data_IF_013187244073
#
_entry.id   IF_013187244073
#
_cell.length_a   1.000
_cell.length_b   1.000
_cell.length_c   1.000
_cell.angle_alpha   90.00
_cell.angle_beta   90.00
_cell.angle_gamma   90.00
#
_symmetry.space_group_name_H-M   'P 1'
#
loop_
_entity.id
_entity.type
_entity.pdbx_description
1 polymer ?
#
# COMPACT_ATOMS: atom_id res chain seq x y z
N UNK A 1 -26.85 6.32 -10.66
CA UNK A 1 -27.67 6.74 -10.49
C UNK A 1 -26.49 6.48 -9.20
N UNK A 2 -25.94 7.60 -8.29
CA UNK A 2 -25.03 7.75 -7.25
C UNK A 2 -25.62 7.39 -5.92
N UNK A 3 -25.50 6.20 -5.51
CA UNK A 3 -26.36 6.09 -3.93
C UNK A 3 -25.17 7.09 -3.04
N UNK A 4 -25.27 7.74 -2.25
CA UNK A 4 -24.40 8.16 -1.54
C UNK A 4 -24.31 7.74 -0.36
N UNK A 5 -23.50 7.16 0.31
CA UNK A 5 -23.74 6.28 1.84
C UNK A 5 -23.38 7.30 2.49
N UNK A 6 -24.50 7.80 3.54
CA UNK A 6 -24.30 8.66 4.52
C UNK A 6 -24.05 7.24 5.43
N UNK A 7 -23.44 7.67 6.94
CA UNK A 7 -22.87 6.59 7.65
C UNK A 7 -24.01 6.35 8.61
N UNK A 8 -24.88 6.29 8.97
CA UNK A 8 -25.81 5.70 9.99
C UNK A 8 -25.10 5.61 11.47
N UNK A 9 -24.81 6.48 12.53
CA UNK A 9 -24.55 5.93 13.47
C UNK A 9 -25.07 4.54 14.44
N UNK A 10 -24.38 3.18 14.83
CA UNK A 10 -25.33 2.49 15.31
C UNK A 10 -24.66 3.05 17.09
N UNK A 11 -25.87 3.85 17.98
CA UNK A 11 -25.72 3.78 19.41
C UNK A 11 -25.90 2.23 19.83
N UNK A 12 -24.76 1.74 20.42
CA UNK A 12 -25.14 1.02 21.75
C UNK A 12 -25.55 -0.40 21.89
N UNK A 13 -24.98 -1.40 21.97
CA UNK A 13 -24.86 -2.78 22.88
C UNK A 13 -23.92 -3.31 23.00
N UNK A 14 -23.09 -3.44 24.35
CA UNK A 14 -22.21 -4.38 24.81
C UNK A 14 -20.70 -3.86 25.23
N UNK A 15 -20.73 -2.69 24.84
CA UNK A 15 -19.00 -2.29 24.65
C UNK A 15 -19.26 -2.18 26.40
N UNK A 16 -17.56 -2.62 27.02
CA UNK A 16 -17.28 -2.12 28.95
C UNK A 16 -17.37 -0.38 28.18
N UNK A 17 -17.71 -0.15 29.66
CA UNK A 17 -17.74 1.16 30.18
C UNK A 17 -16.44 1.93 30.10
N UNK A 18 -15.47 0.60 30.07
CA UNK A 18 -13.69 1.03 30.15
C UNK A 18 -13.64 1.21 28.71
N UNK A 19 -12.40 2.08 28.26
CA UNK A 19 -11.91 2.33 27.20
C UNK A 19 -10.90 0.90 26.58
N UNK A 20 -10.11 0.44 25.70
CA UNK A 20 -9.41 -0.74 25.81
C UNK A 20 -8.21 -1.65 25.99
N UNK A 21 -8.53 -2.78 26.62
CA UNK A 21 -7.92 -3.00 27.44
C UNK A 21 -6.00 -2.93 26.90
N UNK A 22 -5.51 -2.01 27.31
CA UNK A 22 -3.94 -1.99 27.51
C UNK A 22 -3.43 -3.34 27.83
N UNK A 23 -2.60 -3.80 26.73
CA UNK A 23 -1.59 -5.10 27.45
C UNK A 23 -0.59 -5.28 26.62
N UNK A 24 0.70 -5.57 27.38
CA UNK A 24 2.26 -5.32 26.97
C UNK A 24 2.77 -6.85 26.76
N UNK A 25 2.70 -7.92 27.21
CA UNK A 25 3.01 -9.34 26.74
C UNK A 25 2.28 -9.93 26.21
N UNK A 26 2.87 -10.67 25.43
CA UNK A 26 2.02 -12.10 24.56
C UNK A 26 1.01 -12.98 25.61
N UNK A 27 1.79 -12.90 26.69
CA UNK A 27 0.54 -13.88 27.92
C UNK A 27 -0.50 -12.99 28.06
N UNK A 28 -0.52 -11.95 28.88
CA UNK A 28 -1.73 -10.98 29.04
C UNK A 28 -2.59 -11.18 27.66
N UNK A 29 -2.30 -11.17 26.22
CA UNK A 29 -2.78 -10.92 25.06
C UNK A 29 -3.66 -12.29 24.77
N UNK A 30 -3.32 -13.20 25.06
CA UNK A 30 -3.52 -14.76 25.17
C UNK A 30 -4.48 -14.86 26.28
N UNK A 31 -4.08 -14.48 27.51
CA UNK A 31 -5.26 -14.54 28.71
C UNK A 31 -6.46 -13.37 28.25
N UNK A 32 -6.85 -12.36 27.48
CA UNK A 32 -8.05 -11.78 26.78
C UNK A 32 -8.67 -13.02 26.45
N UNK A 33 -9.69 -12.70 26.95
CA UNK A 33 -11.37 -13.54 26.16
C UNK A 33 -11.32 -13.41 24.88
N UNK A 34 -11.49 -14.47 24.11
CA UNK A 34 -11.78 -14.68 23.15
C UNK A 34 -13.17 -14.50 22.67
N UNK A 35 -14.05 -13.22 22.73
CA UNK A 35 -15.32 -13.90 22.81
C UNK A 35 -15.88 -14.94 21.35
N UNK A 36 -17.34 -15.52 21.43
CA UNK A 36 -17.53 -15.99 20.50
C UNK A 36 -17.37 -15.40 19.03
N UNK A 37 -16.79 -14.76 18.41
CA UNK A 37 -16.67 -14.28 17.20
C UNK A 37 -15.10 -14.38 16.63
N UNK A 38 -14.97 -13.46 15.31
CA UNK A 38 -14.08 -13.42 14.46
C UNK A 38 -13.20 -12.57 15.47
N UNK A 39 -11.57 -12.61 15.30
CA UNK A 39 -10.81 -11.62 15.76
C UNK A 39 -10.10 -10.81 15.10
N UNK A 40 -10.41 -9.42 14.47
CA UNK A 40 -9.42 -8.27 14.10
C UNK A 40 -8.07 -8.17 14.86
N UNK A 41 -7.22 -7.66 13.39
CA UNK A 41 -5.87 -6.79 14.04
C UNK A 41 -5.81 -5.91 13.45
N UNK A 42 -5.62 -4.80 13.52
CA UNK A 42 -4.86 -3.52 12.87
C UNK A 42 -3.46 -3.20 13.08
N UNK A 43 -2.56 -3.58 12.69
CA UNK A 43 -0.96 -3.48 12.85
C UNK A 43 -0.42 -2.08 12.72
N UNK A 44 0.02 -1.55 13.83
CA UNK A 44 0.22 0.10 13.57
C UNK A 44 1.94 -0.16 14.27
N UNK A 45 2.74 1.24 14.32
CA UNK A 45 3.13 1.86 14.37
C UNK A 45 3.40 2.99 16.42
N UNK A 46 2.20 3.43 16.21
CA UNK A 46 1.59 4.15 17.27
C UNK A 46 1.59 5.69 16.25
N UNK A 47 1.48 6.77 17.05
CA UNK A 47 1.09 8.05 16.64
C UNK A 47 -0.08 8.18 15.63
N UNK A 48 -1.18 7.10 16.19
CA UNK A 48 -2.09 6.84 15.57
C UNK A 48 -2.84 8.35 15.21
N UNK A 49 -3.63 8.36 14.23
CA UNK A 49 -4.48 9.65 13.25
C UNK A 49 -5.81 8.82 12.57
N UNK A 50 -6.42 9.83 12.09
CA UNK A 50 -7.85 9.34 11.54
C UNK A 50 -7.85 8.40 10.17
N UNK A 51 -6.49 7.77 9.19
CA UNK A 51 -6.19 6.73 8.77
C UNK A 51 -6.27 5.37 9.48
N UNK A 52 -5.45 5.49 10.74
CA UNK A 52 -5.64 4.06 11.73
C UNK A 52 -6.78 4.04 12.25
N UNK A 53 -7.81 5.18 12.42
CA UNK A 53 -8.78 5.40 13.27
C UNK A 53 -10.01 4.42 12.27
N UNK A 54 -9.89 5.05 11.07
CA UNK A 54 -10.94 4.25 9.43
C UNK A 54 -10.22 3.21 9.63
N UNK A 55 -9.25 2.14 9.68
CA UNK A 55 -9.20 1.04 10.09
C UNK A 55 -9.69 0.22 10.99
N UNK A 56 -9.79 0.72 12.07
CA UNK A 56 -9.92 0.05 13.67
C UNK A 56 -11.29 0.11 13.24
N UNK A 57 -11.84 1.14 12.28
CA UNK A 57 -13.86 0.86 12.16
C UNK A 57 -13.63 0.24 11.06
N UNK A 58 -13.34 0.03 10.47
CA UNK A 58 -13.46 -1.20 9.42
C UNK A 58 -13.59 -2.11 9.71
N UNK A 59 -12.63 -2.72 11.01
CA UNK A 59 -12.51 -3.40 11.40
C UNK A 59 -13.25 -4.54 12.25
N UNK A 60 -13.65 -2.97 13.10
CA UNK A 60 -15.03 -3.81 14.03
C UNK A 60 -16.36 -3.67 12.96
N UNK A 61 -16.70 -3.32 12.17
CA UNK A 61 -17.52 -3.54 11.32
C UNK A 61 -17.61 -4.54 10.89
N UNK A 62 -16.34 -5.51 9.98
CA UNK A 62 -16.42 -6.35 9.59
C UNK A 62 -16.91 -7.55 10.70
N UNK A 63 -16.20 -7.23 12.22
CA UNK A 63 -16.28 -8.58 13.10
C UNK A 63 -17.59 -8.13 14.09
N UNK A 64 -18.41 -7.08 13.55
CA UNK A 64 -19.30 -6.73 14.30
C UNK A 64 -19.14 -6.88 15.69
N UNK A 65 -20.78 -6.70 16.52
CA UNK A 65 -20.38 -6.56 18.45
C UNK A 65 -19.82 -7.82 19.16
N UNK A 66 -19.95 -8.65 18.46
CA UNK A 66 -19.53 -9.76 19.04
C UNK A 66 -17.85 -10.57 18.77
N UNK A 67 -17.33 -10.27 17.76
CA UNK A 67 -15.89 -9.75 17.30
C UNK A 67 -14.74 -9.13 18.13
N UNK A 68 -13.43 -9.31 18.00
CA UNK A 68 -12.63 -8.76 19.44
C UNK A 68 -11.31 -7.91 18.07
N UNK A 69 -11.89 -6.76 18.53
CA UNK A 69 -10.78 -5.72 17.69
C UNK A 69 -9.45 -5.84 18.50
N UNK A 70 -8.41 -5.92 17.83
CA UNK A 70 -6.64 -6.00 18.50
C UNK A 70 -6.21 -4.84 17.66
N UNK A 71 -5.45 -3.76 18.46
CA UNK A 71 -4.62 -2.99 17.53
C UNK A 71 -3.30 -3.16 17.94
N UNK A 72 -2.25 -2.84 17.42
CA UNK A 72 -0.85 -3.18 17.50
C UNK A 72 -0.54 -2.26 17.89
N UNK A 73 0.62 -1.62 19.06
CA UNK A 73 1.23 -0.42 19.16
C UNK A 73 3.01 -0.85 18.72
N UNK A 74 3.87 -0.98 18.02
CA UNK A 74 5.24 -1.70 17.80
C UNK A 74 5.68 -0.86 17.08
N UNK A 75 6.76 0.02 17.25
CA UNK A 75 7.78 0.95 16.65
C UNK A 75 8.70 -0.20 16.33
N UNK A 76 8.76 -0.99 15.08
CA UNK A 76 9.47 -2.16 14.89
C UNK A 76 10.62 -1.93 14.05
N UNK A 77 12.16 -1.77 15.01
CA UNK A 77 13.69 -1.68 14.56
C UNK A 77 13.80 -2.31 13.33
N UNK A 78 13.33 -3.48 12.82
CA UNK A 78 13.61 -4.12 12.07
C UNK A 78 13.93 -3.20 10.69
N UNK A 79 12.38 -2.65 10.27
CA UNK A 79 12.23 -1.80 9.21
C UNK A 79 12.89 -0.07 8.99
N UNK A 80 13.62 -0.55 9.90
CA UNK A 80 14.66 1.27 9.66
C UNK A 80 15.94 1.05 9.06
N UNK A 81 16.02 1.72 8.38
CA UNK A 81 17.71 1.77 7.29
C UNK A 81 18.61 2.37 8.34
N UNK A 82 19.61 2.46 8.26
CA UNK A 82 21.06 3.41 8.75
C UNK A 82 20.22 4.77 8.00
N UNK A 83 20.24 5.50 9.44
CA UNK A 83 19.81 7.24 9.05
C UNK A 83 18.14 7.86 8.64
N UNK A 84 17.55 6.73 9.18
CA UNK A 84 15.92 7.13 9.19
C UNK A 84 15.50 7.24 10.23
N UNK A 85 13.98 7.54 10.79
CA UNK A 85 13.81 8.47 11.42
C UNK A 85 13.48 7.18 13.06
N UNK A 86 13.60 6.66 12.91
CA UNK A 86 13.75 5.79 14.18
C UNK A 86 13.59 6.47 16.11
N UNK A 87 14.94 7.00 15.82
CA UNK A 87 14.81 7.62 17.09
C UNK A 87 13.76 8.79 17.46
N UNK A 88 13.32 9.30 16.39
CA UNK A 88 12.45 10.76 16.20
C UNK A 88 10.99 10.18 15.98
N UNK A 89 10.70 9.11 15.59
CA UNK A 89 9.69 8.41 15.67
C UNK A 89 8.70 8.31 16.46
N UNK A 90 7.97 9.15 16.45
CA UNK A 90 6.85 9.87 17.34
C UNK A 90 6.48 8.56 18.54
N UNK A 91 6.37 8.74 20.06
CA UNK A 91 5.50 7.89 20.85
C UNK A 91 4.16 8.33 22.07
N UNK A 92 3.56 7.98 21.40
CA UNK A 92 1.77 8.44 21.56
C UNK A 92 1.08 7.67 22.18
N UNK A 93 1.82 6.73 23.19
CA UNK A 93 0.55 5.55 23.72
C UNK A 93 -0.21 5.80 24.06
N UNK A 94 -0.28 6.65 24.93
CA UNK A 94 -1.97 7.07 25.66
C UNK A 94 -3.25 7.84 24.49
N UNK A 95 -2.27 8.48 23.83
CA UNK A 95 -3.40 9.42 22.96
C UNK A 95 -3.95 8.03 22.21
N UNK A 96 -2.95 6.87 21.30
CA UNK A 96 -3.24 6.62 21.03
C UNK A 96 -4.22 5.21 21.47
N UNK A 97 -4.38 4.97 22.44
CA UNK A 97 -5.41 3.89 23.33
C UNK A 97 -6.68 4.76 23.58
N UNK A 98 -6.22 5.69 23.73
CA UNK A 98 -7.65 6.48 23.30
C UNK A 98 -8.45 6.78 21.96
N UNK A 99 -7.73 6.77 20.97
CA UNK A 99 -8.04 6.77 19.93
C UNK A 99 -8.52 5.82 19.42
N UNK A 100 -7.76 4.26 19.61
CA UNK A 100 -8.10 3.05 19.40
C UNK A 100 -9.18 2.87 19.36
N UNK A 101 -9.44 3.27 21.29
CA UNK A 101 -10.80 3.21 21.78
C UNK A 101 -12.29 3.79 21.39
N UNK A 102 -12.01 5.10 20.97
CA UNK A 102 -13.16 5.56 20.25
C UNK A 102 -13.45 5.19 18.81
N UNK A 103 -12.29 4.61 18.16
CA UNK A 103 -12.77 3.72 16.78
C UNK A 103 -13.32 2.21 16.70
N UNK A 104 -12.84 1.72 18.39
CA UNK A 104 -13.67 0.48 18.23
C UNK A 104 -13.02 -0.58 18.66
N UNK A 105 -11.53 -0.42 18.87
CA UNK A 105 -10.77 -1.39 19.45
C UNK A 105 -11.57 -2.44 20.88
N UNK A 106 -11.14 -3.11 21.38
CA UNK A 106 -11.40 -3.93 22.32
C UNK A 106 -9.61 -3.85 23.40
N UNK A 107 -8.68 -4.17 22.71
CA UNK A 107 -7.80 -3.84 23.08
C UNK A 107 -6.52 -3.09 22.58
N UNK A 108 -5.99 -2.54 22.81
CA UNK A 108 -4.13 -2.03 22.26
C UNK A 108 -3.03 -2.86 22.94
N UNK A 109 -2.21 -4.04 21.92
CA UNK A 109 -1.53 -4.69 22.55
C UNK A 109 -0.04 -4.11 22.08
N UNK A 110 0.73 -3.11 23.65
CA UNK A 110 2.28 -2.67 23.14
C UNK A 110 3.12 -2.79 23.47
N UNK A 111 3.80 -3.83 22.68
CA UNK A 111 4.68 -5.17 23.35
C UNK A 111 5.95 -4.05 23.43
N UNK A 112 7.25 -4.32 24.47
CA UNK A 112 8.41 -4.08 24.30
C UNK A 112 9.02 -4.69 23.18
N UNK A 113 10.64 -3.98 22.72
CA UNK A 113 11.24 -4.90 21.79
C UNK A 113 11.77 -6.31 22.11
N UNK A 114 11.97 -6.05 23.52
CA UNK A 114 12.27 -7.19 24.11
C UNK A 114 11.40 -8.82 24.20
N UNK A 115 9.93 -8.23 24.18
CA UNK A 115 8.93 -9.16 24.21
C UNK A 115 8.24 -9.55 22.98
N UNK A 116 9.05 -8.81 21.53
CA UNK A 116 8.58 -9.01 20.40
C UNK A 116 10.31 -9.74 19.80
N UNK A 117 11.10 -9.24 20.34
CA UNK A 117 12.55 -9.82 19.70
C UNK A 117 13.33 -10.01 21.15
N UNK A 118 12.63 -11.22 21.77
CA UNK A 118 13.71 -11.66 23.02
C UNK A 118 15.13 -11.85 22.76
N UNK A 119 15.45 -11.44 23.42
CA UNK A 119 17.81 -11.81 22.84
C UNK A 119 17.96 -10.67 21.68
N UNK A 120 17.07 -9.24 21.77
CA UNK A 120 17.63 -8.71 20.53
C UNK A 120 17.04 -8.91 18.71
N UNK A 121 17.96 -8.62 17.85
CA UNK A 121 17.52 -8.92 16.60
C UNK A 121 17.78 -10.26 16.27
N UNK A 122 16.06 -10.71 15.78
CA UNK A 122 16.12 -12.28 15.32
C UNK A 122 17.25 -12.54 14.41
N UNK A 123 17.24 -13.53 14.63
CA UNK A 123 18.65 -14.48 13.64
C UNK A 123 17.59 -15.39 12.09
N UNK A 124 16.56 -15.33 12.81
CA UNK A 124 15.52 -15.89 11.69
C UNK A 124 14.88 -14.83 11.02
N UNK A 125 14.69 -14.49 9.54
CA UNK A 125 13.90 -13.47 9.10
C UNK A 125 13.27 -14.34 7.75
N UNK A 126 12.29 -13.42 7.59
CA UNK A 126 11.35 -13.85 6.57
C UNK A 126 12.14 -12.61 5.33
N UNK A 127 12.04 -12.93 4.21
CA UNK A 127 13.00 -11.72 2.98
C UNK A 127 11.38 -11.86 2.27
N UNK A 128 11.26 -10.61 1.64
CA UNK A 128 10.45 -10.29 0.41
C UNK A 128 10.60 -10.57 -0.72
N UNK A 129 12.00 -10.96 -1.03
CA UNK A 129 11.55 -11.88 -2.51
C UNK A 129 12.27 -10.48 -3.45
N UNK A 130 11.21 -10.87 -4.56
CA UNK A 130 11.82 -9.61 -6.04
C UNK A 130 10.85 -8.81 -5.50
N UNK A 131 9.85 -9.29 -5.43
CA UNK A 131 9.04 -7.60 -4.68
C UNK A 131 9.27 -6.54 -3.37
N UNK A 132 10.45 -7.32 -3.12
CA UNK A 132 10.81 -6.21 -1.64
C UNK A 132 12.28 -5.44 -2.55
N UNK A 133 12.43 -5.76 -3.81
CA UNK A 133 13.45 -5.41 -4.10
C UNK A 133 13.53 -3.89 -5.37
N UNK A 134 12.16 -3.83 -5.83
CA UNK A 134 11.72 -2.84 -6.80
C UNK A 134 10.94 -1.89 -5.59
N UNK A 135 11.13 -0.34 -6.24
CA UNK A 135 10.24 0.95 -5.67
C UNK A 135 10.83 1.30 -4.27
N UNK A 136 9.76 1.12 -3.43
CA UNK A 136 10.01 1.41 -2.27
C UNK A 136 11.04 0.71 -1.55
N UNK A 137 11.10 -0.75 -1.98
CA UNK A 137 12.54 -2.05 -1.41
C UNK A 137 13.35 -1.27 -2.26
N UNK A 138 13.65 -0.86 -3.56
CA UNK A 138 14.38 0.09 -3.97
C UNK A 138 15.26 0.85 -3.30
N UNK A 139 13.99 1.84 -2.68
CA UNK A 139 14.73 3.10 -2.11
C UNK A 139 14.87 3.12 -0.35
N UNK A 140 14.66 1.75 -0.36
CA UNK A 140 14.52 1.59 1.48
C UNK A 140 15.10 -0.40 1.62
N UNK A 141 16.51 -0.73 0.81
CA UNK A 141 17.00 -1.85 1.22
C UNK A 141 16.33 -2.46 2.58
N UNK A 142 16.02 -3.67 2.62
CA UNK A 142 15.70 -4.29 3.62
C UNK A 142 14.62 -3.91 4.27
N UNK A 143 13.68 -3.25 3.94
CA UNK A 143 12.13 -2.59 4.63
C UNK A 143 11.59 -3.23 5.04
N UNK A 144 11.40 -4.14 3.72
CA UNK A 144 10.10 -4.86 3.63
C UNK A 144 10.41 -6.46 3.88
N UNK A 145 12.04 -6.96 4.16
CA UNK A 145 11.90 -8.07 4.84
C UNK A 145 12.11 -7.94 6.51
N UNK A 146 12.29 -6.61 7.13
CA UNK A 146 12.10 -6.22 8.53
C UNK A 146 10.10 -5.94 8.55
N UNK A 147 9.52 -5.60 7.84
CA UNK A 147 8.18 -5.75 7.93
C UNK A 147 7.41 -7.02 7.59
N UNK A 148 7.97 -7.96 7.09
CA UNK A 148 7.73 -9.25 6.97
C UNK A 148 7.87 -10.11 8.17
N UNK A 149 9.25 -9.40 8.40
CA UNK A 149 9.33 -10.43 9.72
C UNK A 149 8.82 -10.08 11.15
N UNK A 150 7.98 -9.01 11.14
CA UNK A 150 7.54 -7.96 12.46
C UNK A 150 6.20 -8.85 12.36
N UNK A 151 5.78 -8.56 11.08
CA UNK A 151 4.16 -8.92 11.09
C UNK A 151 3.60 -10.53 10.97
N UNK A 152 4.83 -11.03 10.62
CA UNK A 152 4.26 -12.47 10.44
C UNK A 152 4.47 -12.85 12.61
N UNK A 153 5.60 -12.15 13.34
CA UNK A 153 5.32 -12.40 14.58
C UNK A 153 3.76 -12.14 15.14
N UNK A 154 3.67 -10.60 15.06
CA UNK A 154 2.31 -10.23 15.40
C UNK A 154 1.28 -10.75 14.93
N UNK A 155 1.13 -11.41 13.80
CA UNK A 155 0.30 -12.47 13.56
C UNK A 155 0.42 -13.69 14.50
N UNK A 156 1.04 -14.20 14.79
CA UNK A 156 0.88 -15.56 15.89
C UNK A 156 0.92 -15.14 16.86
N UNK A 157 1.65 -13.69 17.67
CA UNK A 157 1.39 -13.27 18.64
C UNK A 157 -0.31 -13.18 19.12
N UNK A 158 -1.29 -12.34 18.12
CA UNK A 158 -2.35 -11.97 18.29
C UNK A 158 -3.16 -13.42 17.71
N UNK A 159 -3.15 -14.02 16.94
CA UNK A 159 -3.55 -14.76 16.46
C UNK A 159 -5.18 -14.61 15.44
N UNK A 160 -5.23 -13.81 14.89
CA UNK A 160 -6.32 -13.13 14.46
C UNK A 160 -7.04 -13.81 13.49
N UNK A 161 -7.62 -13.78 12.61
CA UNK A 161 -8.94 -13.72 11.49
C UNK A 161 -8.47 -13.06 10.73
N UNK A 162 -8.65 -11.94 10.85
CA UNK A 162 -8.30 -11.13 9.74
C UNK A 162 -7.59 -9.83 10.03
N UNK A 163 -6.52 -9.51 9.59
CA UNK A 163 -5.50 -8.56 9.89
C UNK A 163 -5.86 -7.71 8.70
N UNK A 164 -5.90 -6.08 9.13
CA UNK A 164 -6.31 -4.79 8.54
C UNK A 164 -5.17 -3.75 7.92
N UNK A 165 -4.77 -3.41 6.74
CA UNK A 165 -3.48 -2.97 6.69
C UNK A 165 -4.10 -2.01 5.46
N UNK A 166 -3.66 -0.64 5.44
CA UNK A 166 -4.14 0.41 4.36
C UNK A 166 -3.32 0.10 3.29
N UNK A 167 -4.75 0.65 1.93
CA UNK A 167 -3.99 0.43 1.12
C UNK A 167 -3.22 1.69 0.48
N UNK A 168 -3.26 2.62 1.55
CA UNK A 168 -1.53 3.84 1.02
C UNK A 168 -0.56 3.06 1.07
N UNK A 169 -0.03 2.39 1.47
CA UNK A 169 1.49 1.45 1.58
C UNK A 169 0.84 0.05 0.51
N UNK A 170 0.42 0.50 -0.64
CA UNK A 170 0.31 -0.87 -1.61
C UNK A 170 1.38 -1.77 -1.95
N UNK A 171 2.75 -1.46 -1.97
CA UNK A 171 3.56 -2.87 -2.11
C UNK A 171 3.71 -3.19 -0.61
N UNK A 172 3.85 -2.68 0.17
CA UNK A 172 3.48 -3.63 1.85
C UNK A 172 2.49 -4.45 1.88
N UNK A 173 1.34 -4.07 1.32
CA UNK A 173 -0.01 -4.78 1.59
C UNK A 173 0.03 -5.84 0.48
N UNK A 174 0.75 -5.81 -0.67
CA UNK A 174 1.33 -6.92 -1.87
C UNK A 174 2.31 -7.87 -0.76
N UNK A 175 3.17 -7.28 -0.50
CA UNK A 175 4.21 -8.66 0.07
C UNK A 175 3.41 -9.05 1.33
N UNK A 176 2.72 -8.00 1.73
CA UNK A 176 2.47 -9.26 3.23
C UNK A 176 0.75 -9.86 2.55
N UNK A 177 -0.05 -9.89 1.71
CA UNK A 177 -0.64 -10.78 0.86
C UNK A 177 0.05 -11.60 0.26
N UNK A 178 1.22 -11.61 -0.05
CA UNK A 178 2.18 -12.68 -1.13
C UNK A 178 2.81 -13.91 0.19
N UNK A 179 2.94 -13.12 1.50
CA UNK A 179 3.81 -13.85 2.75
C UNK A 179 2.53 -14.89 3.08
N UNK A 180 1.53 -14.02 3.53
CA UNK A 180 0.43 -14.73 3.59
C UNK A 180 -0.06 -16.44 3.30
N UNK A 181 -0.10 -16.08 1.52
CA UNK A 181 -0.13 -17.24 0.88
C UNK A 181 0.80 -18.11 0.80
N UNK A 182 1.49 -17.36 0.32
CA UNK A 182 3.16 -18.28 0.12
C UNK A 182 3.51 -19.14 1.65
N UNK A 183 3.36 -18.57 2.52
CA UNK A 183 3.56 -19.42 4.09
C UNK A 183 2.38 -20.33 4.67
N UNK A 184 0.97 -20.02 4.02
CA UNK A 184 -0.30 -20.33 4.64
C UNK A 184 -0.69 -19.82 6.06
N UNK A 185 -0.50 -18.73 6.09
CA UNK A 185 -0.66 -18.24 7.36
C UNK A 185 -2.22 -18.62 7.53
N UNK A 186 -3.08 -18.57 8.17
CA UNK A 186 -4.84 -18.64 8.20
C UNK A 186 -5.34 -17.70 9.16
N UNK A 187 -5.04 -16.35 7.81
CA UNK A 187 -6.01 -14.89 8.24
C UNK A 187 -5.96 -14.78 6.72
N UNK A 188 -6.89 -14.01 6.54
CA UNK A 188 -7.77 -12.64 5.72
C UNK A 188 -6.46 -11.52 6.02
N UNK A 189 -6.35 -11.14 4.81
CA UNK A 189 -5.56 -9.76 4.62
C UNK A 189 -6.51 -8.74 4.13
N UNK A 190 -7.09 -7.93 4.86
CA UNK A 190 -7.87 -6.96 3.95
C UNK A 190 -7.34 -5.61 4.02
N UNK A 191 -7.30 -4.79 2.65
CA UNK A 191 -7.20 -3.88 2.66
C UNK A 191 -8.27 -3.02 2.77
N UNK A 192 -7.35 -1.93 3.39
CA UNK A 192 -8.50 -0.74 3.45
C UNK A 192 -8.06 0.53 2.17
N UNK A 193 -9.31 1.10 1.99
CA UNK A 193 -8.76 2.54 0.84
C UNK A 193 -8.07 3.28 1.62
N UNK A 194 -7.30 4.07 0.73
CA UNK A 194 -6.52 5.38 1.27
C UNK A 194 -7.08 6.50 1.64
N UNK A 195 -7.13 6.58 2.94
CA UNK A 195 -7.99 8.11 3.71
C UNK A 195 -6.98 9.26 2.99
N UNK A 196 -7.65 10.30 2.71
CA UNK A 196 -7.26 11.83 2.35
C UNK A 196 -7.87 12.62 3.44
N UNK A 197 -7.18 13.42 3.37
CA UNK A 197 -7.04 15.00 3.69
C UNK A 197 -7.89 15.65 2.78
N UNK A 198 -8.75 16.70 3.48
CA UNK A 198 -9.98 17.47 2.70
C UNK A 198 -9.49 18.01 1.49
N UNK A 199 -8.18 18.60 1.68
CA UNK A 199 -7.30 18.80 0.02
C UNK A 199 -6.97 17.62 -0.87
N UNK A 200 -7.04 17.10 -0.44
CA UNK A 200 -6.78 15.34 -1.54
C UNK A 200 -5.83 15.17 -0.77
N UNK A 201 -4.77 15.15 -0.22
CA UNK A 201 -3.34 14.76 0.38
C UNK A 201 -3.68 12.99 1.06
N UNK A 202 -2.98 12.20 0.49
CA UNK A 202 -3.39 11.32 1.73
C UNK A 202 -2.86 11.16 2.68
N UNK A 203 -3.63 10.81 3.68
CA UNK A 203 -2.75 10.98 5.42
C UNK A 203 -1.80 10.18 5.73
N UNK A 204 -1.12 10.88 6.18
CA UNK A 204 0.28 10.64 6.50
C UNK A 204 1.00 10.69 7.97
N UNK A 205 1.53 10.62 8.73
CA UNK A 205 2.15 10.90 10.25
C UNK A 205 3.31 12.14 9.32
N UNK A 206 3.86 11.95 8.63
CA UNK A 206 4.48 12.21 7.80
C UNK A 206 4.33 13.85 7.46
N UNK A 207 2.84 14.00 7.36
CA UNK A 207 2.22 15.52 6.51
C UNK A 207 2.97 16.75 7.61
N UNK A 208 3.06 16.32 9.26
CA UNK A 208 2.82 17.41 10.14
C UNK A 208 4.62 18.20 9.75
N UNK A 209 5.59 16.95 8.89
CA UNK A 209 6.59 17.86 8.96
C UNK A 209 6.90 18.87 7.93
N UNK A 210 5.52 18.90 6.74
CA UNK A 210 5.50 19.88 5.71
C UNK A 210 5.12 21.73 6.13
N UNK A 211 5.43 22.12 5.18
CA UNK A 211 5.00 23.79 5.52
C UNK A 211 4.44 23.67 5.08
N UNK A 212 3.58 25.07 5.07
CA UNK A 212 3.00 25.44 3.78
C UNK A 212 2.92 25.49 2.59
N UNK A 213 3.97 25.67 1.69
CA UNK A 213 4.72 25.79 0.62
C UNK A 213 4.90 24.61 0.42
N UNK A 214 5.63 23.51 1.18
CA UNK A 214 6.07 21.97 0.75
C UNK A 214 4.27 21.64 0.76
N UNK A 215 3.33 21.68 1.77
CA UNK A 215 2.06 20.84 1.57
C UNK A 215 1.49 21.50 -0.08
N UNK A 216 1.50 22.04 -0.31
CA UNK A 216 0.97 22.97 -1.58
C UNK A 216 1.92 22.37 -3.13
N UNK A 217 2.99 21.83 -2.84
CA UNK A 217 3.51 21.14 -3.76
C UNK A 217 3.61 19.53 -3.64
N UNK A 218 3.12 19.58 -2.25
CA UNK A 218 2.60 17.98 -1.93
C UNK A 218 1.05 17.18 -2.95
N UNK A 219 0.41 18.35 -3.05
CA UNK A 219 -0.54 18.30 -3.36
C UNK A 219 -1.09 17.31 -4.67
N UNK A 220 0.39 17.57 -5.47
CA UNK A 220 0.73 17.09 -6.76
C UNK A 220 0.77 15.70 -6.91
N UNK A 221 1.00 15.21 -5.91
CA UNK A 221 1.11 13.62 -5.44
C UNK A 221 -0.63 13.13 -6.13
N UNK A 222 -1.06 13.00 -5.46
CA UNK A 222 -2.83 13.15 -5.72
C UNK A 222 -3.63 13.89 -6.48
N UNK A 223 -3.05 14.78 -7.34
CA UNK A 223 -3.29 15.46 -8.81
C UNK A 223 -2.61 14.96 -9.82
N UNK A 224 -1.68 14.31 -9.50
CA UNK A 224 -1.00 13.04 -10.59
C UNK A 224 -2.36 11.60 -10.90
N UNK A 225 -2.52 11.08 -9.56
CA UNK A 225 -3.11 9.85 -9.81
C UNK A 225 -4.90 10.34 -10.16
N UNK A 226 -5.47 11.25 -9.48
CA UNK A 226 -6.53 11.90 -10.24
C UNK A 226 -6.70 12.08 -11.90
N UNK A 227 -5.31 12.58 -12.12
CA UNK A 227 -5.55 12.96 -13.56
C UNK A 227 -5.32 11.85 -14.46
N UNK A 228 -4.59 11.28 -13.99
CA UNK A 228 -4.65 9.80 -14.72
C UNK A 228 -5.91 9.13 -14.77
N UNK A 229 -6.33 8.46 -13.47
CA UNK A 229 -8.35 8.18 -13.61
C UNK A 229 -8.71 8.75 -14.26
N UNK A 230 -8.93 10.33 -14.43
CA UNK A 230 -9.86 10.98 -14.95
C UNK A 230 -9.82 10.75 -16.20
N UNK A 231 -8.54 10.96 -16.84
CA UNK A 231 -8.12 10.50 -18.15
C UNK A 231 -8.41 9.27 -18.60
N UNK A 232 -8.09 8.38 -18.04
CA UNK A 232 -8.74 6.90 -18.44
C UNK A 232 -10.21 6.50 -18.32
N UNK A 233 -11.33 7.61 -17.37
CA UNK A 233 -12.21 7.63 -17.90
C UNK A 233 -12.87 8.41 -18.80
N UNK A 234 -11.65 9.51 -18.86
CA UNK A 234 -12.81 10.45 -20.54
C UNK A 234 -12.65 9.49 -21.76
N UNK A 235 -11.12 8.53 -21.93
CA UNK A 235 -11.07 7.68 -22.85
C UNK A 235 -12.18 6.46 -23.25
N UNK A 236 -12.31 5.86 -21.96
CA UNK A 236 -13.58 4.90 -21.86
C UNK A 236 -15.07 5.39 -22.34
N UNK A 237 -15.31 6.67 -21.85
CA UNK A 237 -16.62 7.25 -22.25
C UNK A 237 -16.37 7.80 -23.53
N UNK A 238 -15.15 7.94 -24.43
CA UNK A 238 -15.20 8.42 -26.12
C UNK A 238 -15.30 6.84 -26.47
N UNK A 239 -14.98 5.90 -26.29
CA UNK A 239 -14.80 4.25 -26.63
C UNK A 239 -16.31 4.11 -26.76
N UNK A 240 -16.99 4.01 -25.55
CA UNK A 240 -18.47 3.64 -25.38
C UNK A 240 -19.41 4.32 -26.08
N UNK A 241 -18.91 5.76 -26.67
CA UNK A 241 -19.85 6.58 -27.24
C UNK A 241 -19.88 6.10 -29.02
N UNK A 242 -18.41 6.10 -29.23
CA UNK A 242 -17.84 5.32 -30.47
C UNK A 242 -18.64 4.40 -31.04
N UNK A 243 -18.38 3.26 -29.98
CA UNK A 243 -18.87 1.57 -29.96
C UNK A 243 -20.72 2.01 -30.24
N UNK A 244 -21.26 2.69 -29.59
CA UNK A 244 -22.69 3.17 -29.99
C UNK A 244 -23.01 3.71 -30.97
N UNK A 245 -22.18 4.74 -31.84
CA UNK A 245 -22.66 5.69 -33.16
C UNK A 245 -23.14 4.46 -34.16
N UNK A 246 -22.52 3.32 -34.57
CA UNK A 246 -23.08 2.41 -35.24
C UNK A 246 -22.77 3.06 -36.72
N UNK A 247 -21.82 4.16 -37.20
CA UNK A 247 -21.45 4.33 -38.45
C UNK A 247 -19.81 4.41 -38.68
N UNK A 248 -19.29 4.87 -39.48
CA UNK A 248 -18.02 4.79 -39.71
C UNK A 248 -17.69 6.41 -39.15
N UNK A 249 -17.22 6.81 -38.21
CA UNK A 249 -17.44 8.02 -37.63
C UNK A 249 -16.18 8.90 -38.46
N UNK A 250 -15.17 8.85 -39.04
CA UNK A 250 -14.49 9.25 -39.60
C UNK A 250 -14.77 10.47 -40.34
N UNK A 251 -15.79 9.72 -41.39
CA UNK A 251 -17.07 10.67 -42.92
C UNK A 251 -17.89 11.94 -41.68
N UNK A 252 -18.05 11.33 -40.29
CA UNK A 252 -18.72 11.99 -40.01
C UNK A 252 -18.29 13.49 -39.52
N UNK A 253 -17.16 13.60 -38.92
CA UNK A 253 -16.24 14.63 -38.61
C UNK A 253 -15.89 15.65 -40.06
N UNK A 254 -15.78 15.27 -41.44
CA UNK A 254 -15.43 16.31 -42.48
C UNK A 254 -16.89 16.43 -43.02
N UNK A 255 -17.72 15.72 -42.86
CA UNK A 255 -19.10 16.48 -42.87
C UNK A 255 -20.16 17.21 -42.37
N UNK A 256 -19.42 17.37 -40.91
CA UNK A 256 -19.95 18.31 -39.75
C UNK A 256 -18.83 19.83 -39.87
N UNK A 257 -17.81 19.50 -40.33
CA UNK A 257 -16.94 20.52 -40.83
C UNK A 257 -16.92 21.62 -42.01
N UNK A 258 -17.44 20.72 -43.53
CA UNK A 258 -18.07 21.14 -44.22
C UNK A 258 -19.27 22.27 -43.70
N UNK A 259 -19.69 21.71 -43.06
CA UNK A 259 -21.09 22.43 -42.12
C UNK A 259 -20.62 23.69 -41.67
N UNK A 260 -19.83 23.99 -41.32
CA UNK A 260 -19.28 24.93 -40.13
C UNK A 260 -19.81 24.48 -38.85
N UNK A 261 -19.67 22.83 -38.70
CA UNK A 261 -20.15 22.78 -37.16
C UNK A 261 -18.65 22.45 -36.54
N UNK A 262 -17.81 23.22 -36.44
CA UNK A 262 -16.80 23.13 -35.88
C UNK A 262 -16.43 22.22 -34.38
N UNK A 263 -17.36 22.30 -33.52
CA UNK A 263 -17.19 21.89 -32.10
C UNK A 263 -17.92 20.46 -32.28
N UNK A 264 -18.86 20.26 -32.96
CA UNK A 264 -19.17 18.79 -33.59
C UNK A 264 -18.02 17.83 -34.29
N UNK A 265 -17.53 18.74 -35.01
CA UNK A 265 -16.57 18.00 -35.97
C UNK A 265 -15.86 17.64 -35.18
N UNK A 266 -15.13 18.55 -34.21
CA UNK A 266 -13.86 18.37 -33.32
C UNK A 266 -14.26 17.49 -32.10
N UNK A 267 -15.79 16.93 -31.54
CA UNK A 267 -15.96 15.99 -30.85
C UNK A 267 -16.20 14.73 -31.96
N UNK A 268 -17.37 14.60 -33.11
CA UNK A 268 -16.95 13.81 -34.01
C UNK A 268 -15.55 12.85 -34.37
N UNK A 269 -14.27 14.08 -34.69
CA UNK A 269 -12.95 13.42 -34.42
C UNK A 269 -12.55 12.60 -33.69
N UNK A 270 -12.49 13.39 -32.32
CA UNK A 270 -12.26 12.70 -30.86
C UNK A 270 -12.72 11.48 -30.76
N UNK A 271 -13.67 11.03 -31.21
CA UNK A 271 -14.89 9.92 -30.87
C UNK A 271 -14.34 9.18 -31.62
N UNK A 272 -13.81 9.20 -33.18
CA UNK A 272 -13.07 8.70 -34.25
C UNK A 272 -11.62 7.90 -33.80
N UNK A 273 -10.96 9.15 -33.10
CA UNK A 273 -9.41 9.01 -32.68
C UNK A 273 -9.66 7.59 -31.48
N UNK A 274 -10.67 8.05 -30.73
CA UNK A 274 -10.67 6.97 -29.84
C UNK A 274 -10.98 5.32 -30.00
N UNK A 275 -11.84 5.69 -31.47
CA UNK A 275 -12.06 4.30 -31.77
C UNK A 275 -11.24 3.59 -32.95
N UNK A 276 -9.93 4.63 -33.55
CA UNK A 276 -9.27 3.76 -34.55
C UNK A 276 -7.55 3.56 -33.85
N UNK A 277 -7.48 3.58 -32.30
CA UNK A 277 -5.92 3.30 -31.98
C UNK A 277 -6.28 2.13 -31.39
N UNK A 278 -4.89 1.40 -30.62
CA UNK A 278 -4.99 0.30 -30.01
C UNK A 278 -5.32 0.84 -28.61
N UNK A 279 -5.65 0.26 -27.67
CA UNK A 279 -5.80 0.34 -26.26
C UNK A 279 -4.89 0.78 -25.56
N UNK A 280 -4.50 2.33 -25.56
CA UNK A 280 -3.48 3.03 -24.94
C UNK A 280 -3.81 3.68 -23.29
N UNK A 281 -5.03 2.47 -23.04
CA UNK A 281 -5.25 3.28 -21.23
C UNK A 281 -4.07 2.95 -20.56
N UNK A 282 -2.96 2.45 -20.15
CA UNK A 282 -1.82 2.36 -19.46
C UNK A 282 -1.04 3.76 -19.77
N UNK A 283 -0.29 3.47 -21.13
CA UNK A 283 0.60 5.01 -21.23
C UNK A 283 -0.29 5.85 -21.23
N UNK A 284 -1.67 6.26 -21.33
CA UNK A 284 -2.45 7.68 -21.01
C UNK A 284 -2.76 7.68 -19.78
N UNK A 285 -3.02 6.71 -19.25
CA UNK A 285 -2.62 7.02 -17.65
C UNK A 285 -1.62 7.32 -17.07
N UNK A 286 -0.39 6.81 -17.48
CA UNK A 286 1.25 7.21 -17.59
C UNK A 286 1.24 8.86 -17.52
N UNK A 287 1.43 8.89 -19.11
CA UNK A 287 1.42 10.78 -19.33
C UNK A 287 0.56 11.42 -18.79
N UNK A 288 -0.56 11.54 -18.10
CA UNK A 288 -1.54 12.48 -17.88
C UNK A 288 -0.95 12.55 -16.44
N UNK A 289 -0.51 11.70 -15.29
CA UNK A 289 0.42 11.59 -14.06
C UNK A 289 1.38 12.66 -14.39
N UNK A 290 2.17 12.01 -15.37
CA UNK A 290 3.15 12.37 -15.58
C UNK A 290 3.83 14.21 -16.15
N UNK A 291 2.69 14.60 -16.62
CA UNK A 291 2.29 16.00 -17.22
C UNK A 291 2.42 16.78 -15.55
N UNK A 292 1.61 16.18 -14.41
CA UNK A 292 1.00 17.04 -13.51
C UNK A 292 2.40 17.17 -12.36
N UNK A 293 3.42 15.62 -12.42
CA UNK A 293 4.91 15.69 -11.87
C UNK A 293 5.47 16.67 -12.28
N UNK A 294 5.24 16.67 -13.15
CA UNK A 294 6.26 17.87 -13.87
C UNK A 294 6.74 19.10 -13.97
N UNK A 295 5.08 19.52 -14.28
CA UNK A 295 4.72 21.30 -13.89
C UNK A 295 5.39 21.00 -12.20
N UNK A 296 4.80 20.39 -11.17
CA UNK A 296 5.46 20.20 -9.77
C UNK A 296 6.58 20.31 -9.65
N UNK A 297 7.61 20.11 -10.72
CA UNK A 297 8.85 19.60 -10.67
C UNK A 297 9.66 21.13 -10.61
N UNK A 298 8.58 22.00 -11.22
CA UNK A 298 9.36 24.08 -11.58
C UNK A 298 8.63 24.71 -10.21
N UNK A 299 8.10 23.77 -9.32
CA UNK A 299 7.21 24.55 -8.59
C UNK A 299 8.55 25.12 -6.95
N UNK A 300 8.28 25.58 -6.16
CA UNK A 300 8.49 26.46 -5.16
C UNK A 300 7.68 26.37 -3.81
N UNK A 301 8.42 24.92 -3.23
CA UNK A 301 9.84 24.47 -3.40
C UNK A 301 9.63 23.27 -4.46
N UNK A 302 10.08 22.57 -4.97
CA UNK A 302 10.28 21.85 -6.08
C UNK A 302 9.89 20.22 -5.89
N UNK A 303 8.71 19.69 -6.40
CA UNK A 303 8.93 18.40 -6.46
C UNK A 303 9.75 17.51 -6.90
N UNK A 304 10.38 16.62 -6.24
CA UNK A 304 11.56 15.37 -6.77
C UNK A 304 10.89 14.18 -6.87
N UNK A 305 10.44 13.93 -8.01
CA UNK A 305 10.22 12.92 -8.32
C UNK A 305 11.09 11.70 -8.01
N UNK A 306 10.84 10.70 -7.00
CA UNK A 306 11.41 9.55 -6.96
C UNK A 306 11.20 8.53 -8.20
N UNK A 307 9.56 7.46 -8.23
CA UNK A 307 9.28 7.12 -8.74
C UNK A 307 7.72 7.25 -9.61
N UNK A 308 7.20 6.71 -10.63
CA UNK A 308 5.97 7.12 -11.10
C UNK A 308 5.99 5.55 -11.96
N UNK A 309 5.34 4.63 -11.01
CA UNK A 309 4.83 3.22 -11.87
C UNK A 309 3.53 2.84 -11.84
N UNK A 310 3.02 2.35 -12.80
CA UNK A 310 2.29 0.83 -13.05
C UNK A 310 2.03 -0.82 -12.69
N UNK A 311 1.36 -0.59 -11.84
CA UNK A 311 2.23 -1.80 -11.44
C UNK A 311 0.71 -3.19 -11.13
N UNK A 312 1.20 -4.33 -11.43
CA UNK A 312 0.24 -5.80 -11.37
C UNK A 312 0.12 -5.70 -9.85
N UNK A 313 -1.13 -5.81 -9.10
CA UNK A 313 -1.09 -5.67 -7.78
C UNK A 313 -0.85 -7.28 -7.28
N UNK A 314 -0.75 -7.71 -8.06
CA UNK A 314 -0.37 -9.12 -7.68
C UNK A 314 1.45 -9.65 -7.34
N UNK A 315 1.49 -8.77 -8.27
CA UNK A 315 3.34 -8.78 -7.77
C UNK A 315 4.09 -7.90 -8.51
N UNK A 316 3.88 -6.80 -7.72
CA UNK A 316 4.11 -5.51 -8.23
C UNK A 316 5.40 -4.88 -9.14
N UNK A 317 5.07 -6.03 -10.65
CA UNK A 317 6.18 -5.96 -11.80
C UNK A 317 5.14 -4.47 -12.59
N UNK A 318 6.15 -4.03 -13.07
CA UNK A 318 5.35 -3.07 -14.39
C UNK A 318 4.88 -3.06 -15.40
N UNK A 319 3.27 -3.06 -15.63
CA UNK A 319 2.49 -3.44 -16.91
C UNK A 319 2.88 -2.80 -17.80
N UNK A 320 2.74 -3.19 -19.48
CA UNK A 320 2.64 -2.83 -20.26
C UNK A 320 1.62 -2.29 -20.56
N UNK A 321 1.18 -1.52 -21.89
CA UNK A 321 0.62 -1.18 -22.69
C UNK A 321 -0.75 -1.37 -23.33
N UNK A 322 -0.63 -2.89 -23.48
CA UNK A 322 -1.47 -3.56 -23.54
C UNK A 322 -2.09 -4.66 -22.36
N UNK A 323 -2.01 -4.03 -20.91
CA UNK A 323 -2.18 -4.75 -20.13
C UNK A 323 -3.82 -4.36 -19.65
N UNK A 324 -4.49 -5.29 -19.33
CA UNK A 324 -5.57 -5.69 -18.76
C UNK A 324 -5.95 -6.12 -17.61
N UNK A 325 -6.87 -5.39 -16.71
CA UNK A 325 -7.40 -6.00 -15.14
C UNK A 325 -6.86 -4.66 -14.73
N UNK A 326 -7.07 -4.97 -13.45
CA UNK A 326 -6.70 -4.19 -12.42
C UNK A 326 -5.09 -4.02 -11.93
N UNK A 327 -4.88 -2.49 -12.41
CA UNK A 327 -3.26 -1.78 -11.82
C UNK A 327 -2.92 -0.95 -10.73
N UNK A 328 -2.10 -1.05 -10.12
CA UNK A 328 -1.85 0.28 -8.79
C UNK A 328 -1.16 1.25 -10.03
N UNK A 329 -1.21 2.44 -9.94
CA UNK A 329 -0.38 3.63 -10.38
C UNK A 329 0.43 4.51 -8.98
N UNK A 330 1.63 4.59 -8.80
CA UNK A 330 1.79 4.37 -7.33
C UNK A 330 2.77 5.20 -7.66
N UNK A 331 3.09 6.07 -6.72
CA UNK A 331 4.23 7.90 -7.11
C UNK A 331 4.84 8.00 -5.72
N UNK A 332 6.24 7.76 -5.48
CA UNK A 332 7.09 8.46 -4.75
C UNK A 332 7.83 9.92 -5.39
N UNK A 333 7.87 10.88 -4.04
CA UNK A 333 8.54 12.00 -4.29
C UNK A 333 9.33 12.59 -2.89
N UNK A 334 9.86 13.73 -3.03
CA UNK A 334 10.33 14.12 -2.19
C UNK A 334 10.19 15.85 -1.77
N UNK A 335 9.65 16.36 -1.18
CA UNK A 335 9.27 17.73 -1.24
C UNK A 335 10.15 18.23 -0.05
N UNK A 336 10.64 19.22 -0.11
CA UNK A 336 11.43 19.63 0.67
C UNK A 336 12.60 18.20 1.09
N UNK A 337 12.82 17.98 2.62
CA UNK A 337 13.29 17.09 3.57
C UNK A 337 12.31 15.88 3.50
N UNK A 338 10.79 15.88 2.83
CA UNK A 338 10.01 15.18 3.17
C UNK A 338 9.74 14.09 2.24
N UNK A 339 10.06 12.59 2.27
CA UNK A 339 9.19 11.75 1.29
C UNK A 339 8.05 11.13 1.38
N UNK A 340 7.16 11.23 0.41
CA UNK A 340 5.87 10.88 0.41
C UNK A 340 5.63 9.95 -0.69
N UNK A 341 4.38 9.38 -0.54
CA UNK A 341 4.09 8.45 -1.23
C UNK A 341 2.30 8.15 -1.46
N UNK A 342 1.85 8.06 -2.21
CA UNK A 342 0.50 7.75 -2.89
C UNK A 342 0.66 6.78 -4.12
N UNK A 343 -0.72 6.57 -4.13
CA UNK A 343 -1.43 5.95 -4.63
C UNK A 343 -2.77 5.45 -5.44
N UNK A 344 -3.24 4.81 -6.73
CA UNK A 344 -4.43 5.00 -6.78
C UNK A 344 -4.70 3.68 -7.51
N UNK A 345 -5.90 2.41 -7.34
CA UNK A 345 -5.82 1.48 -8.37
C UNK A 345 -6.77 2.08 -9.73
N UNK A 346 -6.51 1.51 -10.85
CA UNK A 346 -6.99 1.78 -12.00
C UNK A 346 -7.62 0.46 -12.68
N UNK A 347 -8.60 0.39 -13.42
CA UNK A 347 -9.21 -0.95 -14.33
C UNK A 347 -8.79 -0.16 -15.52
N UNK A 348 -7.92 -1.55 -16.15
CA UNK A 348 -7.78 -1.32 -17.16
C UNK A 348 -9.29 -2.30 -18.03
N UNK A 349 -10.24 -2.50 -19.04
CA UNK A 349 -10.99 -2.89 -19.51
C UNK A 349 -10.38 -3.09 -20.78
N UNK A 350 -10.81 -4.59 -21.47
CA UNK A 350 -10.64 -4.88 -22.78
C UNK A 350 -11.25 -4.42 -23.78
N UNK A 351 -10.51 -3.31 -24.25
CA UNK A 351 -10.79 -2.56 -25.88
C UNK A 351 -11.71 -3.96 -26.45
N UNK A 352 -13.11 -3.22 -27.04
CA UNK A 352 -13.62 -3.46 -27.90
C UNK A 352 -12.76 -4.27 -29.19
N UNK A 353 -12.58 -5.88 -29.54
CA UNK A 353 -11.89 -5.90 -30.72
C UNK A 353 -12.28 -4.98 -32.18
N UNK A 354 -10.78 -4.79 -32.73
CA UNK A 354 -11.00 -3.82 -33.70
C UNK A 354 -11.91 -4.83 -34.68
N UNK A 355 -12.76 -4.04 -35.46
CA UNK A 355 -13.79 -4.59 -36.50
C UNK A 355 -12.62 -5.21 -37.20
N UNK A 356 -12.66 -6.32 -37.70
CA UNK A 356 -12.24 -6.97 -38.77
C UNK A 356 -11.98 -6.34 -39.96
N UNK A 357 -10.70 -5.74 -40.31
CA UNK A 357 -10.71 -4.76 -41.51
C UNK A 357 -11.15 -5.56 -42.46
N UNK A 358 -12.27 -5.05 -43.45
CA UNK A 358 -12.88 -5.14 -44.50
C UNK A 358 -11.88 -5.86 -45.27
N UNK A 359 -11.59 -6.78 -45.88
CA UNK A 359 -10.68 -7.38 -46.93
C UNK A 359 -10.84 -6.13 -47.94
N UNK A 360 -9.56 -5.55 -48.32
CA UNK A 360 -9.96 -4.54 -49.66
C UNK A 360 -10.29 -5.67 -50.82
N UNK A 361 -10.92 -5.85 -51.24
CA UNK A 361 -11.37 -6.60 -52.43
C UNK A 361 -11.06 -5.87 -53.51
N UNK A 362 -9.91 -6.11 -54.60
CA UNK A 362 -9.38 -6.40 -55.67
C UNK A 362 -10.31 -6.65 -56.13
N UNK A 363 -10.99 -5.44 -57.23
CA UNK A 363 -11.48 -5.77 -58.13
C UNK A 363 -10.54 -6.13 -59.47
N UNK A 364 -11.10 -7.14 -59.70
CA UNK A 364 -10.60 -7.89 -61.05
C UNK A 364 -12.12 -8.24 -61.86
N UNK A 365 -12.56 -7.71 -62.85
CA UNK A 365 -13.60 -7.64 -63.46
C UNK A 365 -13.98 -9.02 -64.43
N UNK A 366 -14.72 -9.92 -63.82
CA UNK A 366 -15.08 -10.74 -65.34
C UNK A 366 -16.30 -11.19 -65.25
N UNK A 367 -16.81 -10.73 -66.37
CA UNK A 367 -18.45 -11.25 -66.45
C UNK A 367 -18.63 -12.78 -66.65
N UNK A 368 -19.68 -13.68 -66.44
CA UNK A 368 -20.45 -14.86 -66.57
C UNK A 368 -21.55 -14.89 -65.88
N UNK A 369 -22.90 -15.40 -66.61
CA UNK A 369 -23.87 -15.25 -66.28
C UNK A 369 -24.12 -16.86 -66.28
N UNK A 370 -25.37 -17.25 -66.09
CA UNK A 370 -25.71 -18.02 -65.11
C UNK A 370 -26.23 -19.64 -65.37
N UNK A 371 -26.51 -20.66 -63.95
CA UNK A 371 -26.80 -22.06 -64.24
C UNK A 371 -26.90 -22.51 -63.20
N UNK A 372 -28.29 -22.42 -62.27
CA UNK A 372 -29.33 -23.77 -62.22
C UNK A 372 -29.01 -24.87 -61.38
N UNK A 373 -29.56 -24.95 -60.03
CA UNK A 373 -30.39 -25.88 -59.30
C UNK A 373 -30.04 -26.28 -58.05
N UNK A 374 -30.82 -26.85 -57.41
CA UNK A 374 -30.87 -26.95 -55.59
C UNK A 374 -31.01 -28.46 -55.91
N UNK A 375 -30.14 -29.14 -54.48
CA UNK A 375 -30.16 -30.72 -54.47
C UNK A 375 -30.40 -30.94 -53.17
N UNK A 376 -31.36 -31.04 -52.58
CA UNK A 376 -32.17 -31.99 -51.10
C UNK A 376 -30.88 -32.25 -50.31
N UNK A 377 -31.45 -31.75 -49.14
CA UNK A 377 -30.88 -32.80 -47.38
C UNK A 377 -31.19 -34.10 -47.52
N UNK A 378 -29.78 -34.42 -46.71
CA UNK A 378 -29.93 -35.88 -46.40
C UNK A 378 -29.26 -35.66 -44.60
N UNK A 379 -30.13 -36.31 -44.02
CA UNK A 379 -29.96 -36.40 -42.41
C UNK A 379 -29.18 -38.05 -42.37
N UNK A 380 -28.48 -37.71 -41.13
CA UNK A 380 -28.30 -39.14 -40.10
C UNK A 380 -27.17 -38.63 -39.83
N UNK A 381 -26.98 -38.98 -38.04
CA UNK A 381 -26.47 -39.57 -37.32
C UNK A 381 -25.14 -40.28 -37.31
N UNK A 382 -24.82 -39.85 -36.48
CA UNK A 382 -23.60 -41.00 -35.39
C UNK A 382 -22.40 -41.34 -35.52
N UNK A 383 -21.79 -40.64 -34.28
CA UNK A 383 -20.19 -41.66 -33.89
C UNK A 383 -19.62 -40.77 -32.84
N UNK A 384 -19.69 -40.83 -31.94
CA UNK A 384 -18.79 -40.04 -30.88
C UNK A 384 -17.78 -41.30 -31.07
N UNK A 385 -16.21 -40.61 -30.92
CA UNK A 385 -15.26 -41.34 -30.57
C UNK A 385 -13.97 -39.99 -29.44
N UNK A 386 -13.81 -40.28 -28.58
CA UNK A 386 -12.84 -39.91 -27.45
C UNK A 386 -11.54 -39.55 -27.51
N UNK A 387 -11.18 -38.95 -27.04
CA UNK A 387 -9.64 -37.96 -27.63
C UNK A 387 -8.59 -39.32 -27.12
N UNK A 388 -7.55 -39.77 -27.65
CA UNK A 388 -6.50 -39.76 -27.63
C UNK A 388 -5.87 -39.27 -26.52
N UNK A 389 -4.78 -39.90 -25.56
CA UNK A 389 -3.95 -39.79 -24.60
C UNK A 389 -2.34 -39.41 -25.30
N UNK A 390 -1.86 -38.26 -24.17
CA UNK A 390 -0.86 -37.37 -24.65
C UNK A 390 0.55 -38.11 -24.47
N UNK A 391 1.57 -38.28 -25.14
CA UNK A 391 2.78 -39.04 -25.57
C UNK A 391 3.23 -38.92 -24.27
N UNK A 392 3.67 -40.19 -23.54
CA UNK A 392 4.91 -40.50 -22.57
C UNK A 392 6.15 -39.80 -22.88
N UNK A 393 7.01 -39.18 -21.83
CA UNK A 393 8.76 -38.79 -21.81
C UNK A 393 9.28 -40.05 -21.98
N UNK A 394 10.55 -39.75 -22.79
CA UNK A 394 11.40 -40.96 -22.91
C UNK A 394 12.28 -41.16 -21.73
N UNK A 395 12.58 -42.43 -21.41
CA UNK A 395 13.36 -43.37 -20.17
C UNK A 395 14.80 -42.82 -20.85
N UNK A 396 15.62 -42.62 -19.43
CA UNK A 396 17.07 -42.26 -19.30
C UNK A 396 17.65 -43.77 -19.61
N UNK A 397 18.61 -43.18 -20.31
CA UNK A 397 19.59 -44.39 -21.00
C UNK A 397 20.69 -44.35 -20.02
N UNK A 398 21.63 -45.23 -19.37
CA UNK A 398 22.44 -45.37 -18.33
C UNK A 398 23.87 -44.54 -19.42
N UNK A 399 24.35 -43.45 -18.92
CA UNK A 399 25.75 -42.89 -18.76
C UNK A 399 26.60 -43.62 -18.18
N UNK A 400 27.78 -44.01 -18.81
CA UNK A 400 28.88 -44.91 -18.93
C UNK A 400 30.33 -43.58 -18.12
N UNK A 401 30.51 -44.11 -17.36
CA UNK A 401 32.15 -43.38 -17.16
C UNK A 401 32.59 -43.08 -17.40
N UNK A 402 33.20 -41.55 -17.81
CA UNK A 402 34.46 -41.27 -18.18
C UNK A 402 34.90 -40.08 -17.53
N UNK A 403 36.47 -40.13 -17.20
CA UNK A 403 36.87 -39.44 -15.95
C UNK A 403 37.46 -38.02 -17.06
N UNK A 404 37.55 -36.88 -16.78
CA UNK A 404 38.78 -35.56 -16.70
C UNK A 404 37.24 -34.85 -17.32
N UNK A 405 37.48 -33.92 -15.90
CA UNK A 405 36.73 -32.37 -16.21
C UNK A 405 37.72 -31.63 -15.35
N UNK A 406 38.55 -30.82 -15.77
CA UNK A 406 39.57 -29.72 -15.07
C UNK A 406 38.82 -28.48 -13.96
N UNK A 407 39.25 -28.70 -13.27
CA UNK A 407 39.07 -27.64 -11.75
C UNK A 407 39.08 -26.42 -12.40
N UNK A 408 37.59 -25.95 -11.85
CA UNK A 408 37.69 -24.16 -11.87
C UNK A 408 38.77 -23.25 -11.19
N UNK A 409 39.09 -22.40 -11.39
CA UNK A 409 39.81 -21.42 -10.82
C UNK A 409 39.73 -20.72 -9.78
N UNK A 410 40.44 -20.74 -8.51
CA UNK A 410 39.91 -20.31 -7.40
C UNK A 410 39.90 -19.09 -7.73
N UNK A 411 39.11 -18.05 -7.15
CA UNK A 411 38.56 -16.76 -7.12
C UNK A 411 39.71 -15.82 -6.00
N UNK A 412 40.08 -14.69 -6.39
CA UNK A 412 41.09 -14.32 -4.94
C UNK A 412 40.31 -13.74 -4.16
N UNK A 413 40.97 -14.22 -2.63
CA UNK A 413 39.95 -14.01 -1.53
C UNK A 413 40.65 -12.60 -0.90
N UNK A 414 39.39 -11.66 -0.72
CA UNK A 414 39.39 -10.23 -0.41
C UNK A 414 40.44 -9.71 0.45
N UNK A 415 41.18 -8.85 0.73
CA UNK A 415 42.24 -8.28 1.13
C UNK A 415 42.15 -8.06 2.74
N UNK A 416 42.64 -8.62 3.51
CA UNK A 416 42.08 -7.71 5.25
C UNK A 416 42.55 -6.61 5.15
N UNK A 417 41.75 -5.90 5.75
CA UNK A 417 41.18 -4.26 5.84
C UNK A 417 42.74 -3.98 6.37
N UNK A 418 43.48 -3.38 7.36
CA UNK A 418 44.34 -2.71 7.65
C UNK A 418 43.82 -2.92 8.98
N UNK A 419 44.99 -3.29 10.02
CA UNK A 419 44.45 -3.05 11.50
C UNK A 419 45.35 -1.99 12.06
N UNK A 420 43.89 -1.28 12.71
CA UNK A 420 44.41 0.04 13.70
C UNK A 420 45.23 0.00 14.42
N UNK A 421 45.74 1.28 14.31
CA UNK A 421 47.15 1.14 15.63
C UNK A 421 46.37 1.00 16.81
N UNK A 422 47.25 0.41 17.68
CA UNK A 422 46.69 0.41 19.30
C UNK A 422 46.58 1.73 20.07
N UNK A 423 45.78 1.63 20.88
CA UNK A 423 45.44 3.19 21.54
C UNK A 423 46.49 2.64 22.98
N UNK A 424 46.71 4.23 22.88
CA UNK A 424 47.65 4.31 24.19
C UNK A 424 46.66 4.43 25.02
N UNK A 425 46.50 3.73 26.19
CA UNK A 425 45.80 4.55 27.66
C UNK A 425 45.65 5.86 28.01
N UNK A 426 44.39 6.68 27.75
CA UNK A 426 44.09 7.29 28.78
C UNK A 426 44.41 7.85 30.10
N UNK A 427 45.13 9.18 30.65
CA UNK A 427 45.58 9.17 31.80
C UNK A 427 44.18 9.45 32.62
N UNK A 428 43.92 8.70 33.68
CA UNK A 428 42.88 8.98 34.45
C UNK A 428 42.63 10.50 35.24
N UNK A 429 41.45 10.98 34.91
CA UNK A 429 40.49 11.90 35.77
C UNK A 429 41.48 12.37 37.24
N UNK A 430 42.21 13.20 37.67
CA UNK A 430 42.41 13.44 39.15
C UNK A 430 40.97 13.61 40.09
N UNK A 431 41.27 12.83 40.79
CA UNK A 431 39.76 13.18 42.43
C UNK A 431 40.11 14.54 42.40
N UNK A 432 38.88 15.03 42.91
CA UNK A 432 38.69 16.44 44.04
C UNK A 432 39.25 16.20 45.28
N UNK A 433 39.74 17.18 45.80
CA UNK A 433 40.05 17.23 47.22
C UNK A 433 38.84 17.44 48.00
N UNK A 434 39.58 16.58 49.31
CA UNK A 434 38.40 16.26 50.34
C UNK A 434 38.12 17.89 50.71
N UNK A 435 37.22 18.31 51.53
CA UNK A 435 37.13 19.40 52.61
C UNK A 435 36.81 18.70 53.88
N UNK A 436 37.42 19.26 54.44
CA UNK A 436 37.62 19.05 56.23
C UNK A 436 36.47 19.48 56.88
N UNK A 437 35.83 18.95 57.90
CA UNK A 437 34.72 19.12 58.65
C UNK A 437 35.37 20.16 59.83
N UNK A 438 34.22 21.09 59.73
CA UNK A 438 34.26 21.33 61.21
C UNK A 438 33.07 21.68 61.43
N UNK A 439 32.83 21.12 63.02
CA UNK A 439 32.04 20.62 63.78
C UNK A 439 31.30 22.03 64.68
N UNK A 440 29.81 22.32 64.49
CA UNK A 440 29.12 23.74 64.81
C UNK A 440 27.55 23.47 65.46
N UNK A 441 27.07 22.86 65.74
CA UNK A 441 25.97 23.14 66.68
C UNK A 441 25.57 24.34 67.45
N UNK A 442 24.58 24.97 67.42
CA UNK A 442 23.30 24.66 68.41
C UNK A 442 22.58 25.12 68.01
N UNK A 443 21.28 24.17 68.19
CA UNK A 443 19.57 24.74 69.28
C UNK A 443 18.53 25.60 68.01
N UNK A 444 17.73 25.00 68.56
CA UNK A 444 16.03 24.91 68.27
C UNK A 444 15.80 25.96 69.36
N UNK A 445 14.56 26.99 68.80
CA UNK A 445 13.36 27.22 69.59
C UNK A 445 12.20 26.50 68.43
N UNK A 446 11.43 26.02 68.86
CA UNK A 446 9.48 26.06 68.88
C UNK A 446 8.85 26.97 70.11
N UNK A 447 8.01 26.72 70.05
CA UNK A 447 6.87 27.02 69.22
C UNK A 447 5.65 28.39 69.86
N UNK A 448 5.02 28.80 69.46
CA UNK A 448 3.67 29.56 69.79
C UNK A 448 2.22 29.60 68.65
N UNK A 449 1.16 28.40 69.24
CA UNK A 449 -0.11 28.89 69.54
C UNK A 449 -0.92 29.89 68.69
N UNK A 450 -2.10 28.79 67.95
CA UNK A 450 -3.20 28.92 67.64
C UNK A 450 -4.31 30.02 68.60
N UNK A 451 -5.51 30.09 68.58
CA UNK A 451 -6.23 30.89 66.79
C UNK A 451 -6.57 31.89 67.77
N UNK A 452 -8.31 32.54 67.67
CA UNK A 452 -9.28 32.06 66.40
C UNK A 452 -10.32 33.26 65.85
N UNK A 453 -11.31 32.27 65.19
CA UNK A 453 -12.67 32.99 64.84
C UNK A 453 -12.86 33.73 63.51
N UNK A 454 -13.92 33.26 63.14
CA UNK A 454 -14.95 33.72 62.30
C UNK A 454 -15.66 34.79 62.96
N UNK A 455 -17.48 34.92 62.08
CA UNK A 455 -18.13 34.56 61.28
C UNK A 455 -18.54 35.57 60.24
N UNK A 456 -19.67 34.99 59.57
CA UNK A 456 -20.67 35.68 59.06
C UNK A 456 -20.45 36.46 57.96
N UNK A 457 -21.76 36.08 56.95
CA UNK A 457 -22.78 36.99 56.46
C UNK A 457 -22.81 36.72 54.95
N UNK A 458 -23.68 36.10 54.34
CA UNK A 458 -25.28 36.10 54.30
C UNK A 458 -25.61 36.88 52.77
N UNK A 459 -26.17 36.67 51.92
CA UNK A 459 -26.81 37.13 50.75
C UNK A 459 -26.41 38.16 49.59
N UNK A 460 -26.57 37.86 48.69
CA UNK A 460 -28.01 37.45 47.61
C UNK A 460 -27.61 36.71 46.39
#
# INVERSE_FOLDING_TARGET
MSSSFVPSSPDGAGRPAGGPQLVRTAEALRALPRRSGVRAVVMTMGALHEGHATLVRAARERVGAQGQVVVTVFVNPLQFGAGEDLDRYPRTLDEDVVLAGRAGADAVFAPSADEVYPGGAPQVRITAGPMGTVLEGASRPGHFDGVLTVVAKLLHLTGPDLAFFGEKDAQQLAVIRRMAADLNFPVEIVGVPTVREADGLARSSRNRYLSGPERRTALALSAALFAARDRLTAEEALRARAASAGRPVQDRSAALAALGEDRAAADAHAVAYASAGPPHGPSVARAAAHAVLEDASHLDPPLRLDYLALVDPRDFTEVGDDYEGEAILAVAAKVGTTRLIDNIRLLFTPGAAPYPAAAQGARTGSAGKPGHKPRKAATAADARKPPQAAPKPPKATKATSAQDAPQPARSPQPARPPQAPAEQPSPHPARPPQAAAEQGSPQSPTPTSTPPQGPLGATR
#
